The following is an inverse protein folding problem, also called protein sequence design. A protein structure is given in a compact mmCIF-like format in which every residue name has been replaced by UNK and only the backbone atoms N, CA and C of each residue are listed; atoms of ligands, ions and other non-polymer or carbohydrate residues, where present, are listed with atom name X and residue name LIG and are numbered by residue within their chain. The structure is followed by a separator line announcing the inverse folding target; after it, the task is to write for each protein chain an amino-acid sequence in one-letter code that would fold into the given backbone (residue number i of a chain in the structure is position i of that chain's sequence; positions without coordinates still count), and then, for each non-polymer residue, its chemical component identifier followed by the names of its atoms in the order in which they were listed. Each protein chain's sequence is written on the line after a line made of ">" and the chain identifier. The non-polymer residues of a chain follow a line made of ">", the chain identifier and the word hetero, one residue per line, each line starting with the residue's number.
data_IF_738575391445
#
_entry.id   IF_738575391445
#
_cell.length_a   1.000
_cell.length_b   1.000
_cell.length_c   1.000
_cell.angle_alpha   90.00
_cell.angle_beta   90.00
_cell.angle_gamma   90.00
#
_symmetry.space_group_name_H-M   'P 1'
#
loop_
_entity.id
_entity.type
_entity.pdbx_description
1 polymer ?
#
# COMPACT_ATOMS: atom_id res chain seq x y z
N UNK A 1 -9.83 9.28 -12.88
CA UNK A 1 -8.38 8.58 -13.05
C UNK A 1 -8.21 8.58 -14.44
N UNK A 2 -6.71 8.68 -14.91
CA UNK A 2 -6.30 7.96 -15.94
C UNK A 2 -6.31 6.92 -16.33
N UNK A 3 -6.93 6.37 -17.38
CA UNK A 3 -7.04 5.41 -17.93
C UNK A 3 -6.00 4.60 -18.30
N UNK A 4 -4.70 4.75 -18.96
CA UNK A 4 -3.48 4.05 -19.29
C UNK A 4 -2.33 4.65 -17.75
N UNK A 5 -1.95 2.90 -17.55
CA UNK A 5 -0.87 3.04 -16.22
C UNK A 5 0.48 4.45 -16.45
N UNK A 6 1.01 4.89 -15.82
CA UNK A 6 1.97 5.76 -15.81
C UNK A 6 3.18 4.42 -15.19
N UNK A 7 3.39 3.88 -14.85
CA UNK A 7 4.02 2.49 -14.59
C UNK A 7 4.78 3.32 -13.08
N UNK A 8 4.42 4.19 -12.47
CA UNK A 8 5.28 5.04 -11.33
C UNK A 8 4.54 4.37 -10.23
N UNK A 9 4.48 4.25 -9.14
CA UNK A 9 3.96 3.93 -7.69
C UNK A 9 5.01 4.52 -6.35
N UNK A 10 4.01 5.47 -5.38
CA UNK A 10 4.69 5.52 -4.31
C UNK A 10 3.93 4.82 -3.29
N UNK A 11 4.56 4.64 -2.08
CA UNK A 11 4.28 3.69 -0.52
C UNK A 11 4.62 4.31 0.41
N UNK A 12 3.80 4.82 1.32
CA UNK A 12 4.02 5.12 2.91
C UNK A 12 4.37 4.64 3.89
N UNK A 13 5.55 4.24 4.50
CA UNK A 13 5.42 3.46 5.64
C UNK A 13 5.48 4.40 7.01
N UNK A 14 3.99 4.82 7.52
CA UNK A 14 3.81 5.70 8.64
C UNK A 14 3.27 4.85 9.71
N UNK A 15 4.52 5.08 10.51
CA UNK A 15 4.49 4.53 12.03
C UNK A 15 4.29 5.17 13.15
N UNK A 16 3.33 4.55 14.02
CA UNK A 16 3.27 5.21 15.26
C UNK A 16 3.73 4.22 16.15
N UNK A 17 4.49 4.01 16.92
CA UNK A 17 5.11 3.96 17.98
C UNK A 17 5.51 2.44 17.03
N UNK A 18 5.69 1.20 17.50
CA UNK A 18 5.77 0.02 16.83
C UNK A 18 4.32 -0.49 16.08
N UNK A 19 3.84 0.41 15.61
CA UNK A 19 2.28 -0.04 14.80
C UNK A 19 2.74 0.83 13.34
N UNK A 20 2.55 -0.06 11.99
CA UNK A 20 2.39 0.66 11.10
C UNK A 20 1.16 1.09 10.32
N UNK A 21 1.04 2.03 10.04
CA UNK A 21 -0.43 1.75 9.38
C UNK A 21 -0.95 1.15 7.82
N UNK A 22 -2.33 0.61 7.93
CA UNK A 22 -2.24 -0.06 7.07
C UNK A 22 -3.63 0.02 6.47
N UNK A 23 -4.29 0.04 5.39
CA UNK A 23 -5.54 0.22 4.94
C UNK A 23 -5.73 -0.91 4.24
N UNK A 24 -7.16 -1.29 4.16
CA UNK A 24 -7.78 -2.74 3.02
C UNK A 24 -8.28 -1.82 2.34
N UNK A 25 -7.61 -1.99 1.06
CA UNK A 25 -8.18 -1.80 -0.16
C UNK A 25 -9.21 -2.12 -0.94
N UNK A 26 -10.12 -1.23 -1.22
CA UNK A 26 -11.80 -1.91 -2.10
C UNK A 26 -11.58 -1.90 -3.22
N UNK A 27 -11.18 -1.28 -4.11
CA UNK A 27 -10.51 -1.36 -5.44
C UNK A 27 -9.50 -2.54 -5.51
N UNK A 28 -9.29 -3.36 -7.10
CA UNK A 28 -8.32 -4.14 -7.12
C UNK A 28 -6.99 -3.32 -7.38
N UNK A 29 -5.56 -3.43 -7.08
CA UNK A 29 -5.19 -4.98 -6.16
C UNK A 29 -6.29 -5.37 -5.27
N UNK A 30 -6.73 -5.97 -4.15
CA UNK A 30 -7.21 -6.28 -3.22
C UNK A 30 -6.43 -6.71 -2.39
N UNK A 31 -6.21 -6.33 -1.32
CA UNK A 31 -4.87 -6.67 -0.20
C UNK A 31 -5.50 -5.67 0.92
N UNK A 32 -4.40 -5.36 2.54
CA UNK A 32 -3.91 -4.86 3.32
C UNK A 32 -2.35 -4.36 2.50
N UNK A 33 -2.52 -3.26 2.44
CA UNK A 33 -1.32 -2.34 1.64
C UNK A 33 -0.98 -1.51 2.59
N UNK A 34 -0.19 -0.54 2.73
CA UNK A 34 0.38 0.91 3.25
C UNK A 34 -0.44 2.29 2.25
N UNK A 35 -0.59 3.02 2.53
CA UNK A 35 -1.49 4.17 2.14
C UNK A 35 -0.22 4.17 0.59
N UNK A 36 -0.87 4.09 -0.60
CA UNK A 36 -0.16 3.81 -2.43
C UNK A 36 -0.86 4.27 -3.25
N UNK A 37 -0.37 4.89 -4.23
CA UNK A 37 -0.78 4.98 -5.58
C UNK A 37 0.39 5.67 -6.26
N UNK A 38 -0.43 6.08 -7.49
CA UNK A 38 0.75 6.52 -8.60
C UNK A 38 1.21 8.01 -8.74
N UNK A 39 2.12 8.35 -9.61
CA UNK A 39 2.50 9.63 -9.30
C UNK A 39 2.02 10.93 -10.43
N UNK A 40 1.11 10.19 -10.96
CA UNK A 40 0.28 10.69 -12.37
C UNK A 40 0.45 12.34 -12.82
N UNK A 41 0.13 13.13 -12.51
CA UNK A 41 0.22 14.22 -13.00
C UNK A 41 1.47 14.84 -11.45
N UNK A 42 1.96 14.54 -10.89
CA UNK A 42 2.32 15.49 -9.41
C UNK A 42 3.76 15.57 -10.36
N UNK A 43 4.64 16.62 -9.54
CA UNK A 43 5.63 16.83 -10.15
C UNK A 43 6.67 16.23 -9.85
N UNK A 44 6.62 15.23 -8.53
CA UNK A 44 7.76 14.74 -7.96
C UNK A 44 7.21 13.53 -7.45
N UNK A 45 7.56 12.55 -7.39
CA UNK A 45 7.52 11.05 -6.03
C UNK A 45 6.75 11.41 -4.78
N UNK A 46 7.73 12.25 -3.98
CA UNK A 46 7.46 13.14 -2.91
C UNK A 46 6.25 14.03 -2.51
N UNK A 47 5.90 14.44 -3.50
CA UNK A 47 4.56 15.23 -3.81
C UNK A 47 3.27 14.00 -4.40
N UNK A 48 3.66 13.29 -4.93
CA UNK A 48 2.55 12.10 -5.13
C UNK A 48 2.41 11.27 -3.84
N UNK A 49 3.46 11.15 -2.46
CA UNK A 49 3.48 10.09 -1.67
C UNK A 49 2.52 10.64 -0.38
N UNK A 50 2.72 12.33 -0.46
CA UNK A 50 2.48 13.25 0.31
C UNK A 50 0.46 13.43 0.23
N UNK A 51 0.23 13.81 -0.92
CA UNK A 51 -1.64 13.11 -1.80
C UNK A 51 -1.96 12.24 -1.37
N UNK A 52 -1.17 11.08 -2.01
CA UNK A 52 -1.76 9.74 -1.37
C UNK A 52 -1.97 9.25 -0.05
N UNK A 53 -1.17 9.88 0.96
CA UNK A 53 -1.26 9.93 1.96
C UNK A 53 -2.25 10.85 2.77
N UNK A 54 -2.32 11.78 2.29
CA UNK A 54 -3.79 12.27 2.38
C UNK A 54 -5.37 12.18 1.53
N UNK A 55 -4.81 11.98 0.92
CA UNK A 55 -6.28 10.97 0.23
C UNK A 55 -6.96 10.18 0.65
N UNK A 56 -5.85 9.02 1.02
CA UNK A 56 -6.21 7.82 1.79
C UNK A 56 -6.54 7.60 3.21
N UNK A 57 -5.80 8.70 3.83
CA UNK A 57 -5.88 8.47 5.34
C UNK A 57 -6.19 9.73 5.61
N UNK A 58 -6.57 10.83 5.18
CA UNK A 58 -6.02 12.14 5.74
C UNK A 58 -5.25 12.78 6.93
N UNK A 59 -3.87 12.13 6.47
CA UNK A 59 -2.79 12.16 7.35
C UNK A 59 -1.89 13.27 6.96
N UNK A 60 -1.10 14.24 7.70
CA UNK A 60 -0.08 14.92 7.10
C UNK A 60 1.04 14.56 7.17
N UNK A 61 2.16 14.89 6.51
CA UNK A 61 3.50 14.49 6.31
C UNK A 61 4.38 15.38 7.34
N UNK A 62 5.01 15.17 8.01
CA UNK A 62 6.00 15.96 8.87
C UNK A 62 7.61 16.08 8.47
N UNK A 63 7.97 15.03 7.98
CA UNK A 63 9.11 14.27 7.47
C UNK A 63 8.98 13.51 6.73
N UNK A 64 9.93 13.57 5.30
CA UNK A 64 9.69 12.61 4.32
C UNK A 64 11.36 11.83 3.91
N UNK A 65 11.52 10.16 4.21
CA UNK A 65 12.99 9.85 3.95
C UNK A 65 12.21 8.82 2.88
N UNK A 66 13.13 8.47 1.79
CA UNK A 66 13.10 7.42 1.00
C UNK A 66 14.10 6.51 1.89
N UNK A 67 13.08 5.42 1.63
CA UNK A 67 13.58 3.60 1.82
C UNK A 67 14.58 3.26 0.82
N UNK A 68 14.09 2.74 -0.08
CA UNK A 68 13.67 1.55 -1.17
C UNK A 68 12.88 2.13 -2.12
N UNK A 69 13.51 1.89 -3.66
CA UNK A 69 12.83 1.84 -4.73
C UNK A 69 13.36 0.72 -5.45
N UNK A 70 12.48 0.54 -6.49
CA UNK A 70 12.69 -0.59 -7.68
C UNK A 70 11.61 -0.99 -8.54
N UNK A 71 12.06 -1.81 -9.33
CA UNK A 71 10.62 -2.42 -10.12
C UNK A 71 9.87 -3.50 -9.42
N UNK A 72 8.23 -3.67 -9.58
CA UNK A 72 8.02 -4.87 -9.33
C UNK A 72 6.79 -4.85 -10.55
N UNK A 73 7.01 -6.06 -10.55
CA UNK A 73 5.41 -6.89 -11.91
C UNK A 73 4.50 -7.27 -11.15
N UNK A 74 3.75 -5.90 -10.43
CA UNK A 74 2.37 -5.89 -9.92
C UNK A 74 0.89 -5.33 -10.68
N UNK A 75 0.05 -5.82 -10.99
CA UNK A 75 -1.27 -5.46 -11.50
C UNK A 75 -1.78 -4.12 -11.17
N UNK A 76 -2.11 -3.48 -11.76
CA UNK A 76 -3.17 -2.14 -11.40
C UNK A 76 -4.64 -1.94 -12.65
N UNK A 77 -5.39 -1.33 -12.14
CA UNK A 77 -6.71 -1.20 -12.69
C UNK A 77 -6.63 -0.74 -13.97
N UNK A 78 -5.36 -0.41 -14.25
CA UNK A 78 -5.20 0.67 -15.55
C UNK A 78 -4.70 -0.01 -16.55
N UNK A 79 -4.96 0.43 -18.15
CA UNK A 79 -4.75 -0.42 -19.09
C UNK A 79 -3.05 -0.21 -19.31
N UNK A 80 -2.24 -1.48 -19.54
CA UNK A 80 -1.24 -1.51 -19.55
C UNK A 80 -0.11 -1.43 -18.67
N UNK A 81 -1.43 -1.79 -17.08
CA UNK A 81 -0.86 -1.60 -15.43
C UNK A 81 -0.48 -3.24 -14.81
N UNK A 82 0.85 -4.15 -16.12
CA UNK A 82 1.59 -4.44 -15.47
C UNK A 82 2.60 -4.62 -14.35
N UNK A 83 3.38 -3.65 -14.44
CA UNK A 83 4.18 -3.32 -13.51
C UNK A 83 4.61 -1.53 -13.52
N UNK A 84 5.32 -1.40 -12.41
CA UNK A 84 5.62 -0.10 -11.70
C UNK A 84 6.45 -0.27 -10.80
N UNK A 85 7.68 1.15 -11.19
CA UNK A 85 8.59 1.41 -10.37
C UNK A 85 8.36 2.08 -9.17
N UNK A 86 8.71 1.99 -8.28
CA UNK A 86 8.04 2.35 -6.74
C UNK A 86 9.13 2.97 -5.98
N UNK A 87 8.77 4.41 -5.13
CA UNK A 87 9.53 4.72 -4.41
C UNK A 87 8.66 4.41 -2.61
N UNK A 88 9.35 3.98 -2.08
CA UNK A 88 9.07 3.65 -0.81
C UNK A 88 9.50 4.39 0.77
N UNK A 89 8.49 5.25 0.88
CA UNK A 89 8.97 6.29 1.82
C UNK A 89 8.68 5.89 3.28
N UNK A 90 9.14 6.07 4.35
CA UNK A 90 8.97 6.40 6.04
C UNK A 90 8.64 7.53 6.30
N UNK A 91 7.26 8.38 6.55
CA UNK A 91 7.06 9.33 7.59
C UNK A 91 6.62 9.17 8.70
N UNK A 92 6.87 10.75 9.34
CA UNK A 92 6.44 10.82 9.98
C UNK A 92 5.18 11.39 10.05
N UNK A 93 3.89 11.20 10.90
CA UNK A 93 2.69 11.65 10.63
C UNK A 93 1.88 12.60 11.58
N UNK A 94 0.80 13.56 11.38
CA UNK A 94 0.27 13.77 11.70
C UNK A 94 -1.20 14.14 12.05
N UNK A 95 -2.15 13.92 12.49
CA UNK A 95 -3.83 13.77 12.88
C UNK A 95 -4.31 12.68 13.24
N UNK A 96 -5.39 12.32 13.18
CA UNK A 96 -6.12 10.85 13.12
C UNK A 96 -6.54 10.89 11.86
N UNK A 97 -6.29 9.27 12.19
CA UNK A 97 -6.75 8.66 10.31
C UNK A 97 -8.17 9.00 10.08
N UNK A 98 -8.62 9.76 8.87
CA UNK A 98 -9.58 10.35 8.49
C UNK A 98 -9.66 9.52 6.90
N UNK A 99 -10.31 7.95 7.17
CA UNK A 99 -10.03 6.75 5.65
C UNK A 99 -10.83 7.41 4.17
N UNK A 100 -10.73 7.79 3.37
CA UNK A 100 -11.47 7.65 1.86
C UNK A 100 -12.47 6.10 2.04
N UNK A 101 -13.83 6.86 2.02
CA UNK A 101 -15.15 5.61 1.97
C UNK A 101 -14.85 4.93 0.67
N UNK A 102 -14.15 5.97 -0.56
CA UNK A 102 -14.47 5.28 -2.02
C UNK A 102 -12.61 4.46 -2.11
N UNK A 103 -11.70 4.07 -1.73
CA UNK A 103 -10.53 4.21 -1.89
C UNK A 103 -10.27 2.70 -0.67
N UNK A 104 -11.09 2.73 0.70
CA UNK A 104 -10.27 1.97 1.83
C UNK A 104 -11.62 1.24 1.83
N UNK A 105 -11.69 0.05 2.79
CA UNK A 105 -12.68 -0.36 3.45
C UNK A 105 -12.04 -0.20 4.54
N UNK A 106 -11.09 -0.43 5.12
CA UNK A 106 -10.55 0.14 6.57
C UNK A 106 -9.62 0.42 6.73
N UNK A 107 -8.78 1.12 7.60
CA UNK A 107 -7.29 1.70 7.78
C UNK A 107 -7.44 1.76 9.35
N UNK A 108 -5.96 0.95 9.91
CA UNK A 108 -5.98 0.89 11.28
C UNK A 108 -4.28 0.64 11.68
N UNK A 109 -3.50 1.12 12.55
CA UNK A 109 -2.14 1.18 12.57
C UNK A 109 -1.92 -0.75 13.37
N UNK A 110 -1.41 -1.42 12.79
CA UNK A 110 -1.47 -2.71 13.21
C UNK A 110 -0.15 -2.80 13.08
N UNK A 111 0.58 -4.03 14.58
CA UNK A 111 1.34 -4.44 14.76
C UNK A 111 2.40 -5.23 13.88
N UNK A 112 3.29 -5.58 14.24
CA UNK A 112 3.89 -6.68 13.33
C UNK A 112 3.40 -8.17 13.79
N UNK A 113 3.34 -8.40 14.40
CA UNK A 113 2.63 -9.89 14.76
C UNK A 113 1.59 -9.77 13.73
N UNK A 114 0.05 -8.90 13.60
CA UNK A 114 -0.91 -8.64 13.04
C UNK A 114 -0.39 -8.52 11.41
N UNK A 115 0.60 -8.46 11.01
CA UNK A 115 1.20 -7.83 9.89
C UNK A 115 1.93 -9.05 9.65
N UNK A 116 2.48 -10.12 10.31
CA UNK A 116 2.79 -11.09 10.07
C UNK A 116 1.80 -11.88 9.90
N UNK A 117 0.37 -12.25 10.50
CA UNK A 117 -0.81 -13.19 10.58
C UNK A 117 -0.98 -13.11 9.03
N UNK A 118 -1.15 -11.80 8.51
CA UNK A 118 -1.84 -11.27 6.82
C UNK A 118 -1.12 -11.69 6.30
N UNK A 119 0.31 -11.57 6.61
CA UNK A 119 1.32 -12.19 5.35
C UNK A 119 1.20 -13.91 5.27
N UNK A 120 1.03 -14.67 6.57
CA UNK A 120 0.84 -16.10 6.33
C UNK A 120 -0.75 -16.17 5.63
N UNK A 121 -1.60 -15.51 5.19
CA UNK A 121 -2.92 -16.09 4.95
C UNK A 121 -2.00 -15.49 3.50
N UNK A 122 -1.56 -13.93 2.67
CA UNK A 122 -1.13 -14.30 1.73
C UNK A 122 -0.19 -15.57 1.24
N UNK A 123 0.56 -15.76 1.77
CA UNK A 123 1.05 -16.91 1.48
C UNK A 123 0.46 -18.27 1.10
N UNK A 124 -0.37 -18.20 1.72
CA UNK A 124 -1.73 -19.47 1.51
C UNK A 124 -2.46 -18.97 0.27
N UNK A 125 -3.00 -17.73 -0.24
CA UNK A 125 -3.72 -17.11 -1.30
C UNK A 125 -2.24 -17.56 -2.95
N UNK A 126 -1.11 -17.09 -2.29
CA UNK A 126 -0.09 -17.75 -3.42
C UNK A 126 -0.32 -18.91 -3.82
N UNK A 127 0.00 -19.86 -3.12
CA UNK A 127 -0.39 -21.48 -3.35
C UNK A 127 -1.54 -21.78 -3.82
N UNK A 128 -2.12 -20.92 -3.72
CA UNK A 128 -3.64 -21.86 -4.37
C UNK A 128 -4.76 -22.20 -3.09
N UNK A 129 -4.63 -22.08 -2.13
CA UNK A 129 -5.22 -22.82 -0.77
C UNK A 129 -6.76 -21.58 -0.72
N UNK A 130 -6.37 -20.47 -1.37
CA UNK A 130 -7.79 -19.34 -0.51
C UNK A 130 -7.94 -19.17 -2.64
N UNK A 131 -9.03 -19.15 -2.20
CA UNK A 131 -9.89 -18.52 -3.82
C UNK A 131 -9.99 -17.08 -3.64
N UNK A 132 -9.98 -16.82 -5.41
CA UNK A 132 -10.13 -15.19 -5.68
C UNK A 132 -11.10 -14.54 -4.53
N UNK A 133 -12.67 -15.75 -4.42
CA UNK A 133 -13.76 -14.85 -4.04
C UNK A 133 -13.49 -15.05 -2.33
N UNK A 134 -12.62 -15.64 -1.69
CA UNK A 134 -11.80 -15.70 -0.64
C UNK A 134 -11.31 -14.01 -0.08
N UNK A 135 -10.67 -14.52 -1.30
CA UNK A 135 -9.67 -13.35 -1.00
C UNK A 135 -10.36 -12.08 -0.58
N UNK A 136 -11.20 -11.91 -1.76
CA UNK A 136 -11.66 -10.61 -1.68
C UNK A 136 -12.52 -9.86 -0.71
N UNK A 137 -12.99 -11.10 -0.01
CA UNK A 137 -13.98 -10.76 1.35
C UNK A 137 -13.07 -10.43 2.09
N UNK A 138 -12.09 -11.53 3.11
CA UNK A 138 -11.19 -11.49 3.36
C UNK A 138 -9.53 -11.46 3.12
N UNK A 139 -8.87 -10.49 2.86
CA UNK A 139 -7.49 -10.77 2.29
C UNK A 139 -6.73 -10.87 3.17
N UNK A 140 -5.23 -10.73 2.94
CA UNK A 140 -3.70 -11.20 3.90
C UNK A 140 -3.46 -9.58 3.00
N UNK A 141 -2.20 -9.50 3.13
CA UNK A 141 -1.58 -8.55 2.77
C UNK A 141 -1.62 -8.73 0.99
N UNK A 142 -1.55 -7.21 0.44
CA UNK A 142 -1.74 -7.07 -0.66
C UNK A 142 -0.24 -7.52 -1.43
N UNK A 143 0.00 -8.97 -2.54
CA UNK A 143 0.67 -8.91 -3.32
C UNK A 143 1.98 -8.24 -3.45
N UNK A 144 1.97 -6.73 -3.81
CA UNK A 144 3.32 -6.75 -4.20
C UNK A 144 3.48 -5.98 -2.38
N UNK A 145 2.67 -5.89 -1.42
CA UNK A 145 3.67 -5.47 -0.36
C UNK A 145 4.02 -6.42 0.53
N UNK A 146 3.31 -7.69 0.23
CA UNK A 146 4.50 -8.68 0.79
C UNK A 146 5.77 -8.96 0.39
N UNK A 147 5.68 -8.67 -0.85
CA UNK A 147 7.34 -8.28 -1.42
C UNK A 147 8.09 -7.59 -0.71
N UNK A 148 7.47 -5.86 -0.76
CA UNK A 148 8.42 -4.88 -0.05
C UNK A 148 8.32 -5.17 1.24
N UNK A 149 7.66 -5.83 2.17
CA UNK A 149 7.85 -6.01 3.46
C UNK A 149 8.75 -6.80 4.04
N UNK A 150 8.87 -8.35 2.88
CA UNK A 150 9.71 -9.22 3.23
C UNK A 150 11.46 -8.54 2.60
N UNK A 151 11.84 -7.65 1.59
CA UNK A 151 12.55 -6.90 1.25
C UNK A 151 12.97 -6.14 2.50
N UNK A 152 12.03 -5.10 3.11
CA UNK A 152 12.20 -4.29 4.29
C UNK A 152 12.37 -4.88 5.43
N UNK A 153 12.74 -6.48 5.59
CA UNK A 153 12.55 -7.15 6.69
C UNK A 153 11.95 -6.89 8.28
N UNK A 154 10.37 -6.75 7.28
CA UNK A 154 9.14 -6.04 8.23
C UNK A 154 8.49 -7.65 9.02
N UNK A 155 8.59 -8.80 7.99
CA UNK A 155 8.37 -10.27 7.91
C UNK A 155 9.27 -10.90 7.65
#
# INVERSE_FOLDING_TARGET
>A
MTKICDHTSVGILAWKEDKLLLIERKKFPFGFAVPAGHMDSDVSYEEAAIRELEEEVGLKSVDLELLIEGRKENPCRRENGDWHYWKIYRMETKGEIQRSLDETKQAAYLSIDEIRQLGQRTEKYLVGKISEEEWEDSPGIEPVWYEWFRELKII
#
